data_IF_244799915657
#
_entry.id   IF_244799915657
#
_cell.length_a   1.000
_cell.length_b   1.000
_cell.length_c   1.000
_cell.angle_alpha   90.00
_cell.angle_beta   90.00
_cell.angle_gamma   90.00
#
_symmetry.space_group_name_H-M   'P 1'
#
loop_
_entity.id
_entity.type
_entity.pdbx_description
1 polymer ?
#
# COMPACT_ATOMS: atom_id res chain seq x y z
N UNK A 1 -11.89 18.91 2.10
CA UNK A 1 -12.59 18.54 0.65
C UNK A 1 -11.62 17.55 0.38
N UNK A 2 -12.52 16.60 -0.30
CA UNK A 2 -12.24 15.26 -0.96
C UNK A 2 -11.33 15.00 -2.37
N UNK A 3 -10.69 14.53 -2.95
CA UNK A 3 -10.43 14.73 -4.10
C UNK A 3 -11.04 13.76 -4.46
N UNK A 4 -11.51 14.04 -5.70
CA UNK A 4 -12.32 13.25 -7.17
C UNK A 4 -11.35 12.50 -7.97
N UNK A 5 -11.52 11.18 -8.25
CA UNK A 5 -10.84 10.24 -8.98
C UNK A 5 -11.84 9.72 -10.01
N UNK A 6 -11.31 9.94 -11.13
CA UNK A 6 -12.11 9.41 -12.32
C UNK A 6 -11.37 8.54 -13.14
N UNK A 7 -10.85 7.25 -13.35
CA UNK A 7 -9.84 6.96 -13.89
C UNK A 7 -10.31 6.02 -14.84
N UNK A 8 -9.91 6.14 -16.47
CA UNK A 8 -10.67 5.48 -17.37
C UNK A 8 -9.51 4.25 -17.28
N UNK A 9 -8.66 4.32 -17.26
CA UNK A 9 -7.44 3.01 -16.69
C UNK A 9 -8.03 1.63 -16.02
N UNK A 10 -8.78 2.07 -15.46
CA UNK A 10 -9.47 0.55 -14.17
C UNK A 10 -11.16 1.04 -14.57
N UNK A 11 -11.03 0.44 -15.80
CA UNK A 11 -11.97 -0.21 -16.49
C UNK A 11 -12.91 -1.24 -15.77
N UNK A 12 -12.16 -2.26 -15.48
CA UNK A 12 -12.39 -3.87 -14.37
C UNK A 12 -13.22 -2.91 -12.93
N UNK A 13 -13.61 -1.85 -12.57
CA UNK A 13 -14.01 -1.58 -11.43
C UNK A 13 -15.71 -0.88 -11.41
N UNK A 14 -16.61 -1.62 -11.08
CA UNK A 14 -17.86 -1.60 -10.95
C UNK A 14 -18.56 -0.50 -9.63
N UNK A 15 -19.55 -0.44 -10.01
CA UNK A 15 -20.41 0.63 -8.97
C UNK A 15 -20.22 0.51 -7.84
N UNK A 16 -20.22 -1.50 -7.20
CA UNK A 16 -20.00 -1.94 -6.14
C UNK A 16 -18.54 -1.30 -5.57
N UNK A 17 -17.61 -1.99 -6.69
CA UNK A 17 -15.85 -1.83 -6.06
C UNK A 17 -15.76 -0.34 -5.98
N UNK A 18 -16.36 0.82 -6.42
CA UNK A 18 -16.39 2.11 -6.16
C UNK A 18 -17.14 2.80 -4.95
N UNK A 19 -18.01 1.83 -4.29
CA UNK A 19 -18.64 2.35 -3.05
C UNK A 19 -17.96 1.57 -2.22
N UNK A 20 -17.02 0.79 -2.03
CA UNK A 20 -16.48 0.15 -1.64
C UNK A 20 -15.19 0.78 -1.51
N UNK A 21 -14.53 1.68 -2.25
CA UNK A 21 -13.24 2.14 -2.43
C UNK A 21 -13.83 3.29 -1.44
N UNK A 22 -14.24 4.09 -2.02
CA UNK A 22 -15.06 5.17 -1.55
C UNK A 22 -15.11 5.34 0.33
N UNK A 23 -16.02 4.20 0.93
CA UNK A 23 -16.04 4.01 2.12
C UNK A 23 -14.50 3.86 2.30
N UNK A 24 -14.10 3.11 2.23
CA UNK A 24 -12.36 2.75 2.58
C UNK A 24 -11.59 4.26 2.64
N UNK A 25 -11.63 4.88 1.82
CA UNK A 25 -10.68 6.59 1.77
C UNK A 25 -11.56 7.84 1.93
N UNK A 26 -12.57 7.26 3.13
CA UNK A 26 -13.67 8.35 2.77
C UNK A 26 -13.07 9.03 4.20
N UNK A 27 -12.22 8.75 4.81
CA UNK A 27 -11.45 9.39 5.74
C UNK A 27 -10.21 9.89 5.32
N UNK A 28 -9.50 11.41 5.51
CA UNK A 28 -8.42 11.80 5.64
C UNK A 28 -7.19 11.11 6.32
N UNK A 29 -5.86 10.70 5.73
CA UNK A 29 -4.75 10.01 6.54
C UNK A 29 -5.47 8.36 6.61
N UNK A 30 -5.81 7.47 5.34
CA UNK A 30 -5.96 6.12 5.27
C UNK A 30 -4.85 5.05 4.88
N UNK A 31 -4.92 4.02 5.36
CA UNK A 31 -3.87 3.19 4.82
C UNK A 31 -4.48 2.51 4.45
N UNK A 32 -4.26 1.33 3.34
CA UNK A 32 -4.53 -0.11 2.66
C UNK A 32 -3.25 -0.60 2.66
N UNK A 33 -3.42 -2.11 2.70
CA UNK A 33 -2.78 -3.05 2.70
C UNK A 33 -3.42 -3.74 1.64
N UNK A 34 -2.38 -3.81 0.11
CA UNK A 34 -3.58 -4.39 -0.92
C UNK A 34 -4.02 -6.16 -1.05
N UNK A 35 -3.47 -6.70 -0.21
CA UNK A 35 -3.98 -7.93 0.48
C UNK A 35 -5.73 -7.56 1.02
N UNK A 36 -5.35 -6.90 1.88
CA UNK A 36 -6.64 -6.70 2.45
C UNK A 36 -7.63 -6.02 1.84
N UNK A 37 -7.21 -5.02 0.81
CA UNK A 37 -8.23 -4.48 0.30
C UNK A 37 -8.66 -5.47 -0.72
N UNK A 38 -7.71 -6.08 -1.74
CA UNK A 38 -8.02 -7.43 -2.45
C UNK A 38 -9.19 -8.33 -1.97
N UNK A 39 -9.21 -8.81 -0.66
CA UNK A 39 -10.33 -9.40 -0.13
C UNK A 39 -11.45 -8.47 0.17
N UNK A 40 -11.42 -7.18 0.22
CA UNK A 40 -12.90 -6.62 0.78
C UNK A 40 -13.47 -6.35 -0.62
N UNK A 41 -12.79 -6.11 -1.30
CA UNK A 41 -13.09 -5.68 -2.71
C UNK A 41 -13.78 -7.16 -3.87
N UNK A 42 -12.96 -8.42 -3.40
CA UNK A 42 -13.44 -9.71 -3.92
C UNK A 42 -12.78 -9.32 -5.42
N UNK A 43 -11.28 -8.96 -5.83
CA UNK A 43 -11.02 -9.01 -6.85
C UNK A 43 -9.67 -9.30 -6.40
N UNK A 44 -8.48 -10.07 -7.99
CA UNK A 44 -6.99 -10.23 -7.80
C UNK A 44 -6.35 -9.24 -7.18
N UNK A 45 -5.38 -9.84 -6.22
CA UNK A 45 -4.14 -9.13 -5.82
C UNK A 45 -3.68 -7.82 -7.03
N UNK A 46 -3.35 -8.63 -8.20
CA UNK A 46 -2.94 -7.93 -9.59
C UNK A 46 -3.53 -6.80 -9.57
N UNK A 47 -5.41 -6.52 -9.60
CA UNK A 47 -6.08 -5.43 -9.93
C UNK A 47 -5.95 -4.57 -8.47
N UNK A 48 -5.75 -5.05 -7.51
CA UNK A 48 -5.55 -3.93 -6.67
C UNK A 48 -3.88 -2.72 -6.58
N UNK A 49 -3.20 -3.73 -7.01
CA UNK A 49 -1.22 -2.95 -7.44
C UNK A 49 -1.95 -1.99 -8.40
N UNK A 50 -2.57 -2.36 -9.22
CA UNK A 50 -3.08 -1.64 -10.45
C UNK A 50 -3.63 -0.39 -9.88
N UNK A 51 -4.66 -0.32 -9.10
CA UNK A 51 -5.21 0.69 -8.40
C UNK A 51 -4.76 1.91 -7.52
N UNK A 52 -3.70 0.93 -6.92
CA UNK A 52 -3.08 1.83 -6.17
C UNK A 52 -1.29 2.34 -6.83
N UNK A 53 -1.21 1.97 -7.88
CA UNK A 53 -0.27 2.15 -8.82
C UNK A 53 -0.80 3.76 -9.91
N UNK A 54 -1.80 3.27 -10.23
CA UNK A 54 -2.91 4.99 -11.17
C UNK A 54 -3.00 6.30 -9.64
N UNK A 55 -3.39 5.54 -8.29
CA UNK A 55 -3.82 6.41 -7.36
C UNK A 55 -2.17 7.18 -7.00
N UNK A 56 -1.20 6.63 -6.99
CA UNK A 56 0.09 6.92 -7.33
C UNK A 56 0.92 7.88 -8.02
N UNK A 57 0.61 7.49 -9.11
CA UNK A 57 1.31 8.19 -10.27
C UNK A 57 0.70 9.62 -10.46
N UNK A 58 -1.11 10.02 -10.12
CA UNK A 58 -1.79 11.11 -9.79
C UNK A 58 -1.66 11.51 -8.49
N UNK A 59 -1.04 11.48 -7.61
CA UNK A 59 -0.43 11.49 -6.20
C UNK A 59 -1.34 12.05 -5.08
N UNK A 60 -2.40 10.76 -5.42
CA UNK A 60 -3.77 10.81 -4.62
C UNK A 60 -3.37 9.93 -3.42
N UNK A 61 -2.18 8.64 -3.51
CA UNK A 61 -1.49 8.14 -2.15
C UNK A 61 0.18 7.87 -2.58
N UNK A 62 0.59 7.70 -1.50
CA UNK A 62 1.76 7.30 -1.62
C UNK A 62 2.09 5.68 -1.08
N UNK A 63 3.09 5.09 -2.01
CA UNK A 63 3.23 3.28 -1.43
C UNK A 63 4.23 3.33 -0.93
N UNK A 64 4.42 2.73 0.51
CA UNK A 64 5.47 2.42 1.37
C UNK A 64 5.91 0.41 1.30
N UNK A 65 7.11 0.62 1.61
CA UNK A 65 7.80 -1.09 1.76
C UNK A 65 7.55 -0.63 3.06
N UNK A 66 7.19 -2.07 3.58
CA UNK A 66 6.49 -2.13 5.36
C UNK A 66 7.90 -3.73 4.90
N UNK A 67 8.86 -3.50 6.03
CA UNK A 67 9.91 -4.10 6.51
C UNK A 67 9.83 -4.82 7.86
N UNK A 68 9.53 -6.08 8.03
CA UNK A 68 8.98 -7.24 9.27
C UNK A 68 10.07 -7.97 9.47
N UNK A 69 10.57 -7.81 10.78
CA UNK A 69 11.93 -8.41 10.89
C UNK A 69 11.28 -9.43 12.29
N UNK A 70 11.90 -10.86 12.71
CA UNK A 70 11.68 -11.79 13.46
C UNK A 70 11.48 -10.83 14.83
N UNK A 71 12.10 -9.92 15.10
CA UNK A 71 12.69 -9.10 16.90
C UNK A 71 10.62 -8.45 17.20
N UNK A 72 10.40 -8.32 16.43
CA UNK A 72 8.78 -7.49 16.55
C UNK A 72 7.62 -8.23 15.52
N UNK A 73 6.76 -8.29 16.41
CA UNK A 73 5.39 -8.68 15.65
C UNK A 73 4.58 -7.54 14.53
N UNK A 74 5.06 -5.91 14.45
CA UNK A 74 5.22 -5.23 13.61
C UNK A 74 6.14 -4.44 13.05
N UNK A 75 6.20 -4.22 11.84
CA UNK A 75 7.13 -3.53 11.27
C UNK A 75 8.19 -3.16 11.79
N UNK A 76 9.70 -3.12 11.27
CA UNK A 76 10.73 -2.27 12.00
C UNK A 76 11.22 -1.11 11.03
N UNK A 77 10.82 -0.98 9.80
CA UNK A 77 10.90 0.28 8.94
C UNK A 77 10.50 0.32 7.72
N UNK A 78 9.84 1.38 7.18
CA UNK A 78 9.58 1.60 6.38
C UNK A 78 9.85 2.70 5.45
N UNK A 79 9.94 2.40 3.87
CA UNK A 79 10.74 2.71 3.24
C UNK A 79 9.74 3.20 1.83
N UNK A 80 10.14 4.39 1.01
CA UNK A 80 9.41 4.51 0.09
C UNK A 80 9.66 3.59 -0.94
N UNK A 81 8.25 3.01 -1.34
CA UNK A 81 8.84 1.68 -2.42
C UNK A 81 9.05 2.21 -3.79
N UNK A 82 9.42 3.79 -3.97
CA UNK A 82 9.82 4.15 -5.23
C UNK A 82 11.58 3.20 -5.17
N UNK A 83 11.88 3.66 -4.07
CA UNK A 83 13.44 3.20 -3.61
C UNK A 83 13.77 1.71 -4.01
N UNK A 84 12.92 0.52 -3.91
CA UNK A 84 12.68 -0.18 -3.82
C UNK A 84 13.28 -1.15 -2.89
N UNK A 85 14.20 -2.47 -3.36
CA UNK A 85 14.22 -3.18 -1.75
C UNK A 85 15.69 -3.02 -1.26
N UNK A 86 15.55 -3.01 0.62
CA UNK A 86 16.65 -2.69 0.98
C UNK A 86 18.16 -2.95 0.79
N UNK A 87 19.21 -1.96 1.10
CA UNK A 87 20.09 -2.67 0.58
C UNK A 87 20.64 -3.51 1.26
N UNK A 88 21.40 -4.81 1.18
CA UNK A 88 22.08 -5.86 2.06
C UNK A 88 23.49 -5.82 2.35
N UNK A 89 24.39 -6.23 3.14
CA UNK A 89 23.60 -6.26 4.47
C UNK A 89 22.60 -5.22 5.14
N UNK A 90 21.42 -5.52 5.71
CA UNK A 90 20.54 -4.76 6.51
C UNK A 90 20.36 -5.00 8.00
N UNK A 91 20.76 -3.71 8.81
CA UNK A 91 20.88 -3.48 9.93
C UNK A 91 19.16 -3.16 10.77
N UNK A 92 18.48 -4.28 11.59
CA UNK A 92 17.32 -4.13 11.99
C UNK A 92 17.45 -2.75 12.70
N UNK A 93 16.90 -2.09 12.31
CA UNK A 93 16.27 -0.56 13.70
C UNK A 93 16.25 -0.67 14.76
N UNK A 94 15.43 -2.35 15.22
CA UNK A 94 15.04 -2.24 16.35
C UNK A 94 16.20 -3.04 17.01
N UNK A 95 16.50 -4.05 16.63
CA UNK A 95 17.10 -4.84 17.43
C UNK A 95 18.41 -5.14 16.83
N UNK A 96 19.07 -4.56 16.04
CA UNK A 96 20.50 -4.36 15.84
C UNK A 96 20.99 -5.50 15.42
N UNK A 97 20.21 -6.63 14.81
CA UNK A 97 20.90 -7.46 14.18
C UNK A 97 21.29 -7.53 12.91
N UNK A 98 22.32 -7.71 12.23
CA UNK A 98 22.39 -7.37 10.48
C UNK A 98 22.24 -9.07 9.66
N UNK A 99 21.26 -8.60 8.69
CA UNK A 99 20.13 -9.14 7.71
C UNK A 99 21.41 -9.43 6.54
N UNK A 100 21.78 -10.30 5.97
CA UNK A 100 22.56 -10.81 5.36
C UNK A 100 21.92 -11.18 3.78
N UNK A 101 20.49 -11.87 4.21
CA UNK A 101 19.59 -12.39 3.56
C UNK A 101 18.59 -11.84 3.28
N UNK A 102 17.27 -11.46 2.36
CA UNK A 102 15.92 -11.06 2.09
C UNK A 102 15.23 -12.41 3.04
N UNK A 103 15.27 -13.51 2.39
CA UNK A 103 14.74 -14.77 3.74
C UNK A 103 14.56 -14.41 4.73
N UNK A 104 15.75 -13.87 5.76
CA UNK A 104 15.07 -13.32 6.70
C UNK A 104 14.59 -12.38 7.49
N UNK A 105 14.08 -11.49 6.53
CA UNK A 105 12.80 -10.44 6.13
C UNK A 105 11.15 -10.90 5.54
N UNK A 106 10.22 -10.06 6.25
CA UNK A 106 9.01 -10.25 5.70
C UNK A 106 8.86 -9.11 5.42
N UNK A 107 8.52 -8.73 4.03
CA UNK A 107 8.33 -7.48 3.26
C UNK A 107 6.52 -7.34 2.85
N UNK A 108 5.91 -6.54 3.15
CA UNK A 108 4.83 -5.89 2.85
C UNK A 108 4.70 -4.61 1.89
N UNK A 109 3.43 -4.50 1.26
CA UNK A 109 3.13 -3.16 0.74
C UNK A 109 2.37 -2.22 1.44
N UNK A 110 2.28 -1.13 1.59
CA UNK A 110 0.88 0.08 1.86
C UNK A 110 0.96 1.19 0.99
N UNK A 111 -0.21 1.20 1.41
CA UNK A 111 -0.65 2.77 0.66
C UNK A 111 -0.98 3.63 1.69
N UNK A 112 -0.89 4.91 1.58
CA UNK A 112 -1.46 5.65 1.86
C UNK A 112 -2.04 7.10 1.48
N UNK A 113 -3.38 7.31 2.00
CA UNK A 113 -3.74 9.28 1.39
C UNK A 113 -3.85 9.95 2.43
N UNK A 114 -3.18 10.57 2.14
CA UNK A 114 -3.62 12.13 3.13
C UNK A 114 -4.73 12.73 2.99
N UNK A 115 -5.27 12.84 1.67
CA UNK A 115 -6.90 13.23 1.74
C UNK A 115 -7.98 12.67 1.38
N UNK A 116 -9.43 12.37 1.64
CA UNK A 116 -10.34 11.76 1.52
C UNK A 116 -10.01 11.67 -0.50
N UNK A 117 -10.66 10.47 -0.83
CA UNK A 117 -10.43 10.15 -1.94
C UNK A 117 -11.78 9.40 -2.45
N UNK A 118 -12.11 10.37 -3.33
CA UNK A 118 -13.89 9.55 -3.83
C UNK A 118 -13.59 9.46 -5.70
N UNK A 119 -13.92 7.91 -5.49
CA UNK A 119 -14.20 6.87 -6.69
C UNK A 119 -15.22 7.44 -7.46
N UNK A 120 -15.62 7.95 -8.72
CA UNK A 120 -16.69 8.22 -9.32
C UNK A 120 -16.15 7.36 -10.95
#
# INVERSE_FOLDING_TARGET
MAQVFCEKRLTFLSAHHKFLLNQHFKQPIQTAQPRELAIKLGIEYSQVIAILAVLSADKFCYNWLLIYHTCSETFVERLPLRLGMPKLPYVCPYCEVIVYDYDELKLDVMAETKTPVEFI
#
